data_IF_586726710447
#
_entry.id   IF_586726710447
#
_cell.length_a   1.000
_cell.length_b   1.000
_cell.length_c   1.000
_cell.angle_alpha   90.00
_cell.angle_beta   90.00
_cell.angle_gamma   90.00
#
_symmetry.space_group_name_H-M   'P 1'
#
loop_
_entity.id
_entity.type
_entity.pdbx_description
1 polymer ?
#
# COMPACT_ATOMS: atom_id res chain seq x y z
N UNK A 1 83.98 14.74 2.10
CA UNK A 1 85.14 14.23 2.07
C UNK A 1 85.16 13.06 1.36
N UNK A 2 85.68 12.81 0.51
CA UNK A 2 86.48 11.77 -0.77
C UNK A 2 85.45 10.56 -1.10
N UNK A 3 84.92 10.42 -1.58
CA UNK A 3 85.19 9.85 -3.10
C UNK A 3 85.74 8.57 -2.97
N UNK A 4 84.75 7.58 -4.08
CA UNK A 4 84.69 6.13 -4.59
C UNK A 4 84.70 4.44 -3.86
N UNK A 5 85.05 3.24 -5.00
CA UNK A 5 84.99 3.30 -6.47
C UNK A 5 84.19 1.82 -6.46
N UNK A 6 83.12 1.80 -7.17
CA UNK A 6 83.21 0.46 -8.43
C UNK A 6 83.31 -0.74 -8.08
N UNK A 7 82.26 -1.81 -8.69
CA UNK A 7 82.91 -2.40 -9.68
C UNK A 7 81.64 -3.35 -9.73
N UNK A 8 81.73 -3.88 -11.17
CA UNK A 8 80.90 -4.75 -12.72
C UNK A 8 80.64 -6.32 -12.44
N UNK A 9 79.64 -6.37 -13.44
CA UNK A 9 80.06 -8.27 -13.81
C UNK A 9 79.34 -8.96 -13.16
N UNK A 10 78.09 -9.87 -14.00
CA UNK A 10 78.04 -10.34 -15.11
C UNK A 10 78.20 -11.90 -15.13
N UNK A 11 76.71 -12.80 -14.88
CA UNK A 11 76.19 -13.76 -15.33
C UNK A 11 77.11 -15.17 -15.35
N UNK A 12 76.32 -15.95 -15.37
CA UNK A 12 74.95 -16.52 -15.33
C UNK A 12 74.79 -18.80 -15.27
N UNK A 13 73.41 -18.90 -14.97
CA UNK A 13 72.77 -20.01 -15.49
C UNK A 13 72.70 -21.13 -14.05
N UNK A 14 71.41 -21.42 -13.89
CA UNK A 14 71.19 -22.66 -13.72
C UNK A 14 69.22 -22.51 -13.81
N UNK A 15 68.54 -22.69 -14.78
CA UNK A 15 67.09 -23.87 -14.12
C UNK A 15 66.08 -23.63 -13.41
N UNK A 16 65.11 -23.74 -13.98
CA UNK A 16 63.87 -23.39 -13.46
C UNK A 16 63.64 -24.72 -12.26
N UNK A 17 62.31 -24.47 -11.32
CA UNK A 17 61.10 -24.10 -12.28
C UNK A 17 59.93 -23.05 -11.77
N UNK A 18 58.83 -23.11 -12.68
CA UNK A 18 58.06 -22.35 -12.59
C UNK A 18 57.07 -22.17 -11.09
N UNK A 19 57.02 -20.98 -10.15
CA UNK A 19 55.98 -21.11 -9.08
C UNK A 19 55.31 -19.65 -9.45
N UNK A 20 54.07 -19.99 -10.39
CA UNK A 20 52.98 -19.14 -10.47
C UNK A 20 52.31 -18.32 -9.13
N UNK A 21 53.02 -17.18 -9.20
CA UNK A 21 52.29 -16.45 -7.97
C UNK A 21 51.25 -15.97 -8.49
N UNK A 22 49.86 -16.30 -8.82
CA UNK A 22 48.50 -16.22 -9.35
C UNK A 22 48.32 -15.35 -7.92
N UNK A 23 48.67 -13.97 -8.12
CA UNK A 23 47.67 -13.51 -6.98
C UNK A 23 46.21 -13.13 -7.03
N UNK A 24 45.37 -14.05 -7.09
CA UNK A 24 44.22 -14.13 -6.70
C UNK A 24 43.47 -12.64 -6.03
N UNK A 25 43.10 -11.59 -6.54
CA UNK A 25 42.25 -10.45 -6.53
C UNK A 25 40.96 -11.47 -6.01
N UNK A 26 40.68 -11.66 -5.00
CA UNK A 26 39.46 -12.68 -3.86
C UNK A 26 38.56 -10.89 -4.74
N UNK A 27 37.96 -11.36 -5.18
CA UNK A 27 37.01 -10.23 -5.95
C UNK A 27 35.80 -10.39 -4.70
N UNK A 28 35.91 -9.06 -4.36
CA UNK A 28 34.53 -8.80 -3.48
C UNK A 28 33.34 -9.31 -3.86
N UNK A 29 32.88 -10.20 -3.26
CA UNK A 29 31.19 -10.83 -3.22
C UNK A 29 30.37 -10.71 -4.47
N UNK A 30 29.74 -11.81 -5.13
CA UNK A 30 28.81 -11.07 -6.23
C UNK A 30 27.46 -10.81 -5.37
N UNK A 31 27.10 -10.79 -3.83
CA UNK A 31 26.08 -10.26 -3.08
C UNK A 31 25.93 -8.63 -3.20
N UNK A 32 26.78 -8.24 -3.71
CA UNK A 32 26.48 -6.33 -3.91
C UNK A 32 25.82 -6.25 -4.97
N UNK A 33 25.91 -6.94 -6.05
CA UNK A 33 25.12 -7.40 -7.64
C UNK A 33 23.83 -8.11 -7.05
N UNK A 34 23.63 -8.41 -6.11
CA UNK A 34 22.08 -9.53 -6.00
C UNK A 34 21.18 -7.70 -5.42
N UNK A 35 22.04 -7.64 -4.22
CA UNK A 35 21.27 -6.04 -3.32
C UNK A 35 20.85 -5.32 -4.15
N UNK A 36 21.38 -5.09 -5.18
CA UNK A 36 21.11 -4.15 -6.65
C UNK A 36 20.53 -4.65 -7.69
N UNK A 37 20.04 -5.84 -7.50
CA UNK A 37 19.03 -5.89 -8.64
C UNK A 37 17.75 -5.85 -8.02
N UNK A 38 18.09 -5.73 -6.39
CA UNK A 38 16.53 -5.50 -6.22
C UNK A 38 16.29 -3.83 -6.19
N UNK A 39 16.07 -3.32 -7.37
CA UNK A 39 15.86 -1.64 -8.02
C UNK A 39 14.86 -1.05 -6.64
N UNK A 40 15.27 0.01 -5.80
CA UNK A 40 14.77 0.67 -4.96
C UNK A 40 13.14 1.17 -5.73
N UNK A 41 12.35 0.21 -4.50
CA UNK A 41 10.71 0.63 -5.71
C UNK A 41 10.40 2.25 -5.14
N UNK A 42 9.91 3.05 -6.29
CA UNK A 42 9.87 4.36 -6.31
C UNK A 42 8.78 4.63 -5.23
N UNK A 43 8.78 5.00 -4.83
CA UNK A 43 7.98 5.82 -3.13
C UNK A 43 6.78 6.47 -3.91
N UNK A 44 5.45 6.68 -3.40
CA UNK A 44 4.09 7.51 -3.94
C UNK A 44 4.75 9.31 -3.67
N UNK A 45 5.31 9.29 -2.36
CA UNK A 45 6.06 10.71 -2.40
C UNK A 45 7.26 11.00 -3.30
N UNK A 46 7.83 10.11 -3.68
CA UNK A 46 9.18 10.46 -4.51
C UNK A 46 8.34 10.80 -5.84
N UNK A 47 7.17 10.32 -6.58
CA UNK A 47 6.11 10.65 -7.46
C UNK A 47 5.83 11.59 -7.58
N UNK A 48 5.54 12.29 -6.48
CA UNK A 48 4.63 13.80 -5.92
C UNK A 48 5.67 14.88 -5.97
N UNK A 49 7.04 14.22 -5.70
CA UNK A 49 8.11 15.64 -5.29
C UNK A 49 8.69 15.74 -7.13
N UNK A 50 8.52 14.56 -8.00
CA UNK A 50 8.85 14.53 -9.39
C UNK A 50 8.12 15.79 -9.88
N UNK A 51 6.78 14.79 -9.93
CA UNK A 51 5.59 15.82 -10.57
C UNK A 51 5.65 17.62 -10.28
N UNK A 52 5.57 17.68 -9.26
CA UNK A 52 5.90 19.24 -8.40
C UNK A 52 7.09 20.19 -8.76
N UNK A 53 8.28 19.29 -8.65
CA UNK A 53 9.09 19.48 -9.70
C UNK A 53 8.80 19.93 -11.25
N UNK A 54 8.13 18.92 -11.93
CA UNK A 54 7.80 19.03 -12.96
C UNK A 54 6.88 20.22 -13.77
N UNK A 55 6.52 20.64 -12.72
CA UNK A 55 4.73 21.54 -12.53
C UNK A 55 6.06 22.82 -12.74
N UNK A 56 6.70 23.08 -11.81
CA UNK A 56 7.29 24.44 -11.43
C UNK A 56 8.03 24.86 -12.64
N UNK A 57 8.87 23.55 -13.00
CA UNK A 57 9.89 23.67 -14.07
C UNK A 57 9.33 24.31 -15.42
N UNK A 58 8.01 23.79 -15.21
CA UNK A 58 6.89 23.82 -16.64
C UNK A 58 6.69 25.27 -16.27
N UNK A 59 6.22 26.00 -15.13
CA UNK A 59 5.89 27.00 -15.11
C UNK A 59 6.84 28.67 -15.40
N UNK A 60 8.10 28.28 -15.02
CA UNK A 60 9.18 28.86 -15.13
C UNK A 60 9.14 28.76 -16.30
N UNK A 61 8.37 27.99 -17.80
CA UNK A 61 8.69 27.86 -19.57
C UNK A 61 9.86 27.47 -19.98
N UNK A 62 10.57 26.24 -19.00
CA UNK A 62 11.70 25.75 -19.32
C UNK A 62 11.05 24.37 -20.55
N UNK A 63 11.88 23.96 -21.54
CA UNK A 63 11.59 23.40 -22.11
C UNK A 63 11.57 21.41 -21.36
N UNK A 64 10.62 20.61 -22.20
CA UNK A 64 10.38 19.32 -21.43
C UNK A 64 11.60 18.41 -21.25
N UNK A 65 12.63 18.53 -22.21
CA UNK A 65 13.73 18.07 -21.99
C UNK A 65 15.11 18.80 -20.84
N UNK A 66 14.72 19.80 -20.66
CA UNK A 66 15.22 20.32 -20.07
C UNK A 66 15.00 20.57 -18.71
N UNK A 67 13.65 20.76 -18.09
CA UNK A 67 12.84 20.04 -17.29
C UNK A 67 13.09 18.77 -16.60
N UNK A 68 13.26 17.70 -17.38
CA UNK A 68 13.35 16.96 -17.32
C UNK A 68 14.85 16.19 -16.65
N UNK A 69 16.18 16.92 -17.66
CA UNK A 69 17.16 16.51 -17.34
C UNK A 69 17.80 17.32 -15.98
N UNK A 70 17.10 18.28 -15.66
CA UNK A 70 17.50 19.70 -14.50
C UNK A 70 16.97 18.29 -13.12
N UNK A 71 15.92 17.85 -13.20
CA UNK A 71 15.22 16.98 -12.22
C UNK A 71 15.69 15.47 -12.23
N UNK A 72 16.41 15.04 -13.35
CA UNK A 72 16.70 13.97 -13.26
C UNK A 72 18.33 13.85 -12.62
N UNK A 73 18.91 14.86 -12.75
CA UNK A 73 20.06 15.19 -11.94
C UNK A 73 20.03 15.23 -10.44
N UNK A 74 18.79 16.01 -10.22
CA UNK A 74 18.15 15.55 -8.82
C UNK A 74 17.74 14.41 -8.03
N UNK A 75 17.44 13.52 -8.25
CA UNK A 75 16.84 12.21 -8.26
C UNK A 75 17.64 11.37 -7.67
N UNK A 76 17.46 11.79 -6.41
CA UNK A 76 18.21 10.65 -5.24
C UNK A 76 18.35 9.01 -5.49
N UNK A 77 16.14 8.68 -6.22
CA UNK A 77 16.02 7.27 -6.24
C UNK A 77 16.57 6.67 -7.42
N UNK A 78 17.61 5.55 -7.43
CA UNK A 78 18.43 5.05 -8.56
C UNK A 78 17.53 5.00 -10.15
N UNK A 79 16.26 4.29 -9.33
CA UNK A 79 15.35 3.47 -9.95
C UNK A 79 14.45 4.74 -10.67
N UNK A 80 14.36 5.74 -10.45
CA UNK A 80 13.12 7.05 -11.02
C UNK A 80 14.24 7.68 -11.71
N UNK A 81 15.85 7.95 -11.30
CA UNK A 81 16.73 8.73 -12.25
C UNK A 81 16.84 8.05 -13.40
N UNK A 82 17.09 6.56 -13.23
CA UNK A 82 17.16 5.79 -14.89
C UNK A 82 15.73 6.44 -15.58
N UNK A 83 14.58 5.78 -14.63
CA UNK A 83 13.02 6.30 -15.73
C UNK A 83 13.17 7.80 -16.54
N UNK A 84 13.54 8.31 -15.68
CA UNK A 84 13.61 10.43 -16.31
C UNK A 84 14.74 10.25 -17.49
N UNK A 85 15.65 9.89 -17.25
CA UNK A 85 17.10 9.50 -18.41
C UNK A 85 16.67 9.23 -19.73
N UNK A 86 15.68 8.09 -19.28
CA UNK A 86 15.12 7.20 -20.86
C UNK A 86 14.07 7.72 -21.57
N UNK A 87 13.06 8.75 -20.46
CA UNK A 87 12.37 9.78 -21.00
C UNK A 87 12.64 10.88 -21.01
N UNK A 88 13.89 11.11 -20.83
CA UNK A 88 14.62 12.74 -21.41
C UNK A 88 15.31 11.89 -22.72
N UNK A 89 15.31 10.89 -23.34
CA UNK A 89 15.98 10.16 -24.47
C UNK A 89 14.62 10.34 -25.73
N UNK A 90 13.23 9.15 -24.95
CA UNK A 90 12.24 9.77 -25.78
C UNK A 90 11.93 10.92 -25.83
N UNK A 91 11.66 12.00 -25.88
CA UNK A 91 11.63 13.25 -25.67
C UNK A 91 12.48 14.01 -26.58
N UNK A 92 13.75 13.39 -26.63
CA UNK A 92 15.05 14.11 -27.78
C UNK A 92 14.78 13.46 -29.12
N UNK A 93 13.91 12.42 -29.25
CA UNK A 93 14.01 11.38 -30.21
C UNK A 93 12.64 12.07 -30.94
N UNK A 94 11.88 12.74 -29.86
CA UNK A 94 10.59 13.55 -30.38
C UNK A 94 9.28 12.85 -30.31
N UNK A 95 9.08 12.06 -28.99
CA UNK A 95 8.06 11.40 -28.93
C UNK A 95 7.47 12.39 -27.98
N UNK A 96 6.24 12.05 -27.62
CA UNK A 96 4.99 13.07 -26.44
C UNK A 96 5.80 12.21 -25.15
N UNK A 97 5.70 13.11 -24.15
CA UNK A 97 5.87 12.56 -22.94
C UNK A 97 4.95 12.06 -22.29
N UNK A 98 3.29 11.92 -22.58
CA UNK A 98 2.75 10.50 -22.42
C UNK A 98 2.85 9.58 -22.83
N UNK A 99 3.71 9.26 -23.65
CA UNK A 99 4.07 7.91 -24.49
C UNK A 99 5.49 7.33 -23.93
N UNK A 100 6.09 8.17 -23.52
CA UNK A 100 7.20 7.96 -22.64
C UNK A 100 7.04 7.46 -21.50
N UNK A 101 6.08 7.94 -20.54
CA UNK A 101 5.58 8.04 -19.08
C UNK A 101 4.56 6.39 -19.40
N UNK A 102 4.11 6.15 -20.53
CA UNK A 102 3.23 4.94 -20.68
C UNK A 102 4.23 4.03 -21.17
N UNK A 103 5.70 3.64 -21.31
CA UNK A 103 6.37 2.82 -21.22
C UNK A 103 6.70 2.44 -19.53
N UNK A 104 6.33 2.85 -18.65
CA UNK A 104 7.11 3.13 -16.76
C UNK A 104 5.49 2.83 -16.52
N UNK A 105 4.69 1.43 -16.67
CA UNK A 105 3.51 1.81 -16.21
C UNK A 105 3.17 1.20 -14.22
N UNK A 106 4.47 1.51 -13.90
CA UNK A 106 4.82 0.61 -12.12
C UNK A 106 4.83 2.26 -11.88
N UNK A 107 5.54 3.03 -11.96
CA UNK A 107 5.76 4.41 -11.60
C UNK A 107 4.47 5.68 -12.19
N UNK A 108 3.84 5.58 -13.69
CA UNK A 108 3.05 6.28 -13.92
C UNK A 108 1.20 5.36 -14.24
N UNK A 109 0.15 5.26 -13.84
CA UNK A 109 -0.94 4.72 -13.81
C UNK A 109 -0.93 5.22 -15.23
N UNK A 110 -2.59 4.50 -15.79
CA UNK A 110 -3.06 4.78 -16.97
C UNK A 110 -3.47 6.73 -16.72
N UNK A 111 -4.61 6.36 -15.54
CA UNK A 111 -4.78 7.55 -15.56
C UNK A 111 -3.94 9.48 -15.67
N UNK A 112 -2.82 8.81 -14.83
CA UNK A 112 -1.73 9.83 -15.22
C UNK A 112 -1.35 10.10 -16.71
N UNK A 113 -1.19 8.91 -17.66
CA UNK A 113 -0.74 8.93 -18.79
C UNK A 113 -1.90 10.33 -19.88
N UNK A 114 -3.33 9.50 -19.75
CA UNK A 114 -4.70 9.95 -19.93
C UNK A 114 -4.45 11.49 -19.75
N UNK A 115 -4.23 11.86 -18.81
CA UNK A 115 -4.07 13.38 -18.02
C UNK A 115 -3.15 13.74 -18.85
N UNK A 116 -1.73 13.55 -19.06
CA UNK A 116 -0.99 14.07 -20.02
C UNK A 116 -1.08 14.06 -21.53
N UNK A 117 -1.45 12.99 -22.10
CA UNK A 117 -1.55 13.02 -23.19
C UNK A 117 -2.82 14.08 -23.70
N UNK A 118 -3.30 14.50 -22.47
CA UNK A 118 -4.99 15.22 -23.21
C UNK A 118 -4.43 17.06 -23.35
N UNK A 119 -3.46 17.07 -21.80
CA UNK A 119 -2.55 18.26 -21.88
C UNK A 119 -1.57 18.64 -22.89
N UNK A 120 -1.00 17.74 -23.57
CA UNK A 120 -0.25 17.60 -24.58
C UNK A 120 -0.93 18.18 -25.64
N UNK A 121 -1.42 17.51 -26.13
CA UNK A 121 -2.92 17.91 -27.26
C UNK A 121 -3.19 18.76 -27.01
N UNK A 122 -3.88 19.47 -25.88
CA UNK A 122 -4.67 20.67 -25.65
C UNK A 122 -3.81 21.90 -25.37
N UNK A 123 -2.54 21.79 -25.25
CA UNK A 123 -1.87 22.91 -25.17
C UNK A 123 -1.80 23.30 -23.31
N UNK A 124 -2.11 22.31 -22.79
CA UNK A 124 -2.13 23.34 -20.89
C UNK A 124 -1.59 22.31 -20.28
N UNK A 125 -0.58 21.23 -20.57
CA UNK A 125 0.25 20.60 -19.82
C UNK A 125 0.80 21.17 -18.73
N UNK A 126 0.94 22.03 -18.60
CA UNK A 126 1.55 23.10 -16.69
C UNK A 126 0.44 22.01 -15.80
N UNK A 127 -1.09 22.59 -16.23
CA UNK A 127 -2.34 22.59 -15.79
C UNK A 127 -2.70 21.24 -15.21
N UNK A 128 -2.47 20.59 -15.99
CA UNK A 128 -2.53 19.17 -16.16
C UNK A 128 -1.54 18.48 -15.13
N UNK A 129 -0.32 18.26 -14.72
CA UNK A 129 0.63 18.58 -14.07
C UNK A 129 0.05 18.72 -12.21
N UNK A 130 0.02 20.20 -12.30
CA UNK A 130 -0.72 21.02 -11.15
C UNK A 130 -1.93 19.86 -10.87
N UNK A 131 -2.92 19.64 -11.28
CA UNK A 131 -3.99 18.63 -11.04
C UNK A 131 -3.66 17.24 -10.73
N UNK A 132 -3.16 16.93 -11.65
CA UNK A 132 -1.93 15.58 -10.96
C UNK A 132 -1.24 15.28 -9.62
N UNK A 133 -0.95 16.44 -9.36
CA UNK A 133 -0.42 17.14 -8.04
C UNK A 133 -0.84 16.88 -7.08
N UNK A 134 -2.29 17.64 -7.05
CA UNK A 134 -3.22 18.04 -6.37
C UNK A 134 -4.25 16.18 -5.95
N UNK A 135 -4.16 15.54 -6.95
CA UNK A 135 -5.27 14.57 -7.10
C UNK A 135 -4.34 13.29 -6.41
N UNK A 136 -2.60 13.70 -6.23
CA UNK A 136 -1.93 12.31 -5.42
C UNK A 136 -1.79 12.87 -3.97
N UNK A 137 -1.61 14.42 -3.46
CA UNK A 137 -1.60 14.60 -2.55
C UNK A 137 -2.73 14.33 -1.77
N UNK A 138 -3.88 14.82 -2.31
CA UNK A 138 -5.42 14.61 -1.57
C UNK A 138 -5.50 12.88 -1.55
N UNK A 139 -4.77 12.11 -2.19
CA UNK A 139 -4.93 10.46 -2.22
C UNK A 139 -3.66 10.28 -1.12
N UNK A 140 -2.71 10.40 -0.88
CA UNK A 140 -2.00 10.40 0.32
C UNK A 140 -2.16 10.52 1.42
N UNK A 141 -3.32 12.09 1.67
CA UNK A 141 -3.35 13.08 2.84
C UNK A 141 -4.44 11.56 3.36
N UNK A 142 -5.34 11.05 2.38
CA UNK A 142 -6.24 9.97 2.72
C UNK A 142 -5.70 8.81 3.40
N UNK A 143 -4.61 7.88 3.11
CA UNK A 143 -3.85 6.77 2.98
C UNK A 143 -3.28 7.21 4.49
N UNK A 144 -2.65 8.70 4.42
CA UNK A 144 -2.22 9.08 5.98
C UNK A 144 -3.10 8.81 7.16
N UNK A 145 -4.04 9.50 6.93
CA UNK A 145 -5.44 9.13 7.84
C UNK A 145 -5.55 8.06 7.87
N UNK A 146 -6.30 6.98 7.21
CA UNK A 146 -6.39 6.39 7.35
C UNK A 146 -5.37 4.86 8.30
N UNK A 147 -3.91 5.04 8.19
CA UNK A 147 -2.93 4.75 8.66
C UNK A 147 -2.93 4.82 10.35
N UNK A 148 -3.16 6.77 10.33
CA UNK A 148 -3.29 7.30 11.51
C UNK A 148 -4.40 6.59 12.52
N UNK A 149 -5.35 6.85 11.84
CA UNK A 149 -6.87 6.08 12.36
C UNK A 149 -6.58 4.62 12.93
N UNK A 150 -6.15 3.77 12.40
CA UNK A 150 -5.75 2.62 12.54
C UNK A 150 -4.47 2.07 13.61
N UNK A 151 -3.90 3.44 13.83
CA UNK A 151 -2.13 3.04 14.42
C UNK A 151 -2.56 2.58 15.70
N UNK A 152 -3.41 3.70 16.74
CA UNK A 152 -3.50 3.21 18.15
C UNK A 152 -4.28 1.47 18.28
N UNK A 153 -5.41 1.57 17.60
CA UNK A 153 -5.85 0.24 17.83
C UNK A 153 -5.17 -0.64 17.80
N UNK A 154 -3.94 -0.86 16.74
CA UNK A 154 -2.83 -1.93 16.42
C UNK A 154 -2.26 -2.18 17.76
N UNK A 155 -1.62 -0.88 18.02
CA UNK A 155 -0.61 -0.72 19.35
C UNK A 155 -1.41 -1.23 20.57
N UNK A 156 -2.75 -1.52 20.76
CA UNK A 156 -3.53 -1.40 21.99
C UNK A 156 -3.38 -3.14 21.71
N UNK A 157 -3.88 -3.81 20.60
CA UNK A 157 -4.01 -5.54 20.10
C UNK A 157 -2.78 -5.93 20.80
N UNK A 158 -0.92 -5.49 20.34
CA UNK A 158 -0.27 -6.21 20.49
C UNK A 158 -0.29 -6.00 21.90
N UNK A 159 -0.27 -4.48 22.50
CA UNK A 159 0.60 -4.67 23.83
C UNK A 159 -0.60 -5.82 24.37
N UNK A 160 -1.77 -5.91 24.56
CA UNK A 160 -2.51 -6.81 24.97
C UNK A 160 -2.43 -8.09 24.52
N UNK A 161 -2.20 -8.58 23.67
CA UNK A 161 -1.67 -9.58 23.15
C UNK A 161 -0.43 -10.53 23.81
N UNK A 162 0.70 -9.46 24.20
CA UNK A 162 1.66 -9.32 24.62
C UNK A 162 1.50 -9.69 26.01
N UNK A 163 0.93 -9.02 26.64
CA UNK A 163 0.42 -9.00 28.29
C UNK A 163 -0.66 -10.89 28.75
N UNK A 164 -1.33 -11.07 27.89
CA UNK A 164 -1.93 -12.15 27.79
C UNK A 164 -0.84 -13.65 27.15
N UNK A 165 -0.19 -12.72 26.42
CA UNK A 165 0.92 -14.07 26.12
C UNK A 165 2.03 -14.23 27.59
N UNK A 166 2.29 -13.36 27.78
CA UNK A 166 3.46 -13.43 29.26
C UNK A 166 2.28 -13.91 30.55
N UNK A 167 1.81 -13.48 30.64
CA UNK A 167 0.29 -14.49 31.58
C UNK A 167 0.93 -15.66 31.48
N UNK A 168 0.24 -16.18 30.38
CA UNK A 168 0.44 -17.67 30.21
C UNK A 168 1.57 -18.49 29.98
N UNK A 169 2.52 -17.85 29.46
CA UNK A 169 4.24 -18.46 29.57
C UNK A 169 4.83 -18.08 30.87
N UNK A 170 4.79 -17.00 31.48
CA UNK A 170 5.26 -16.48 32.34
C UNK A 170 4.88 -17.25 34.24
N UNK A 171 3.47 -16.95 33.87
CA UNK A 171 2.79 -16.76 35.43
C UNK A 171 2.04 -17.83 35.32
N UNK A 172 1.39 -18.37 34.37
CA UNK A 172 0.60 -19.77 35.12
C UNK A 172 1.04 -20.86 34.94
N UNK A 173 2.35 -21.30 34.25
CA UNK A 173 3.44 -22.60 34.61
C UNK A 173 4.03 -22.33 36.42
N UNK A 174 3.84 -21.36 36.85
CA UNK A 174 4.07 -21.37 38.36
C UNK A 174 3.27 -21.85 39.18
N UNK A 175 1.90 -21.71 38.90
CA UNK A 175 0.99 -22.15 39.21
C UNK A 175 0.80 -23.70 38.93
N UNK A 176 1.34 -24.48 37.89
CA UNK A 176 0.57 -25.68 37.29
C UNK A 176 1.36 -26.64 38.22
N UNK A 177 2.57 -26.28 39.15
CA UNK A 177 2.97 -27.33 39.89
C UNK A 177 2.47 -27.43 41.25
N UNK A 178 1.63 -26.47 41.56
CA UNK A 178 0.80 -26.53 43.11
C UNK A 178 -0.48 -27.62 42.66
N UNK A 179 -0.82 -27.37 41.32
CA UNK A 179 -1.73 -28.35 40.85
C UNK A 179 -1.60 -29.73 40.57
N UNK A 180 -0.61 -30.21 40.27
CA UNK A 180 -0.16 -31.47 39.92
C UNK A 180 -0.24 -32.64 40.55
N UNK A 181 -0.82 -33.70 40.07
CA UNK A 181 -1.80 -34.42 41.05
C UNK A 181 -3.29 -34.38 41.19
N UNK A 182 -3.32 -33.37 41.29
CA UNK A 182 -4.71 -32.76 41.44
C UNK A 182 -5.50 -31.73 40.00
N UNK A 183 -5.23 -32.60 38.76
CA UNK A 183 -5.71 -32.07 37.45
C UNK A 183 -7.90 -32.51 37.61
N UNK A 184 -7.87 -33.73 37.97
CA UNK A 184 -9.29 -34.21 38.09
C UNK A 184 -9.94 -32.88 38.64
N UNK A 185 -9.58 -32.21 39.64
CA UNK A 185 -10.50 -31.15 40.64
C UNK A 185 -10.42 -30.09 39.74
N UNK A 186 -9.74 -29.65 38.66
CA UNK A 186 -9.78 -28.20 37.89
C UNK A 186 -10.98 -28.23 37.34
N UNK A 187 -11.54 -27.06 36.73
CA UNK A 187 -12.45 -26.35 36.08
C UNK A 187 -11.71 -26.99 34.82
N UNK A 188 -12.75 -26.84 33.78
CA UNK A 188 -12.20 -26.90 32.29
C UNK A 188 -11.41 -26.26 32.00
N UNK A 189 -12.31 -24.58 31.82
CA UNK A 189 -11.23 -23.19 32.04
C UNK A 189 -9.87 -23.33 32.32
N UNK A 190 -9.72 -23.91 33.17
CA UNK A 190 -8.33 -24.05 33.90
C UNK A 190 -7.21 -25.27 33.17
N UNK A 191 -7.80 -26.06 32.76
CA UNK A 191 -7.26 -27.40 31.82
C UNK A 191 -6.82 -26.93 30.88
N UNK A 192 -7.50 -26.11 29.89
CA UNK A 192 -7.22 -25.93 28.40
C UNK A 192 -6.28 -24.49 28.68
N UNK A 193 -6.39 -23.62 29.52
CA UNK A 193 -5.41 -22.79 29.56
C UNK A 193 -3.58 -23.28 30.13
N UNK A 194 -4.02 -23.83 30.73
CA UNK A 194 -2.35 -24.99 31.00
C UNK A 194 -2.21 -25.63 29.63
N UNK A 195 -2.88 -26.74 28.84
CA UNK A 195 -2.59 -26.98 27.71
C UNK A 195 -2.26 -25.92 26.77
N UNK A 196 -3.03 -24.96 26.66
CA UNK A 196 -2.72 -23.44 25.50
C UNK A 196 -1.04 -22.98 25.92
N UNK A 197 -1.03 -22.92 27.38
CA UNK A 197 0.69 -22.55 27.95
C UNK A 197 1.33 -23.14 27.45
N UNK A 198 1.39 -24.44 27.98
CA UNK A 198 2.50 -25.82 27.24
C UNK A 198 2.73 -25.88 25.93
N UNK A 199 1.55 -25.72 25.06
CA UNK A 199 1.55 -25.58 23.97
C UNK A 199 2.64 -24.04 23.37
N UNK A 200 2.01 -23.14 23.68
CA UNK A 200 2.80 -21.67 23.64
C UNK A 200 4.56 -22.12 23.85
N UNK A 201 4.78 -22.44 24.92
CA UNK A 201 5.71 -22.99 25.38
C UNK A 201 6.82 -23.51 24.58
N UNK A 202 6.45 -25.10 24.26
CA UNK A 202 6.94 -26.28 23.60
C UNK A 202 6.64 -25.26 21.94
N UNK A 203 6.02 -24.87 21.84
CA UNK A 203 6.20 -24.37 19.99
C UNK A 203 5.98 -23.00 19.57
N UNK A 204 6.28 -21.97 20.58
CA UNK A 204 6.37 -20.52 20.26
C UNK A 204 6.91 -20.44 18.79
N UNK A 205 7.89 -21.31 18.34
CA UNK A 205 8.38 -20.98 17.26
C UNK A 205 7.70 -21.32 15.73
N UNK A 206 6.71 -22.46 16.25
CA UNK A 206 5.42 -22.73 15.34
C UNK A 206 4.40 -22.14 15.20
N UNK A 207 4.21 -21.54 15.97
CA UNK A 207 3.25 -20.12 16.09
C UNK A 207 3.53 -19.22 15.60
N UNK A 208 4.78 -18.60 15.90
CA UNK A 208 6.05 -17.20 15.45
C UNK A 208 6.01 -17.87 13.44
N UNK A 209 6.04 -18.77 12.95
CA UNK A 209 6.08 -19.23 11.81
C UNK A 209 4.87 -19.58 11.74
N UNK A 210 4.22 -20.01 11.55
CA UNK A 210 2.31 -20.14 11.41
C UNK A 210 1.86 -18.39 11.29
N UNK A 211 2.06 -17.70 12.15
CA UNK A 211 1.19 -16.18 11.64
C UNK A 211 2.24 -15.65 10.78
N UNK A 212 3.58 -15.78 10.82
CA UNK A 212 4.49 -15.14 9.65
C UNK A 212 3.79 -15.85 8.20
N UNK A 213 3.79 -16.78 8.40
CA UNK A 213 3.36 -18.10 7.09
C UNK A 213 1.78 -17.44 6.59
N UNK A 214 0.66 -17.28 7.90
CA UNK A 214 -0.69 -16.77 7.52
C UNK A 214 -0.55 -15.47 7.04
N UNK A 215 0.11 -14.63 7.34
CA UNK A 215 0.53 -13.29 6.75
C UNK A 215 0.68 -12.96 5.31
N UNK A 216 1.75 -13.88 4.92
CA UNK A 216 2.43 -14.44 3.62
C UNK A 216 1.18 -14.86 2.59
N UNK A 217 0.53 -15.94 3.31
CA UNK A 217 -0.42 -16.97 2.54
C UNK A 217 -0.95 -15.94 2.02
N UNK A 218 -1.68 -15.46 3.19
CA UNK A 218 -2.68 -14.21 2.91
C UNK A 218 -2.19 -13.51 1.60
N UNK A 219 -1.58 -12.28 2.05
CA UNK A 219 -0.72 -11.90 0.37
C UNK A 219 -0.64 -12.46 -0.76
N UNK A 220 -0.60 -13.43 -0.12
CA UNK A 220 -0.43 -14.36 -1.96
C UNK A 220 -1.63 -15.17 -2.34
N UNK A 221 -2.49 -15.27 -1.66
CA UNK A 221 -3.93 -15.48 -1.96
C UNK A 221 -4.85 -14.22 -2.39
N UNK A 222 -4.54 -12.92 -1.85
CA UNK A 222 -4.97 -12.07 -2.27
C UNK A 222 -4.42 -11.61 -3.69
N UNK A 223 -3.66 -12.06 -3.84
CA UNK A 223 -3.11 -11.62 -5.04
C UNK A 223 -3.46 -13.05 -6.75
N UNK A 224 -3.90 -13.55 -5.70
CA UNK A 224 -4.44 -15.24 -6.31
C UNK A 224 -5.97 -14.49 -7.35
N UNK A 225 -5.89 -14.73 -8.18
CA UNK A 225 -7.85 -14.62 -9.17
C UNK A 225 -8.64 -14.81 -8.13
N UNK A 226 -8.83 -15.89 -8.18
CA UNK A 226 -9.93 -16.53 -7.00
C UNK A 226 -10.62 -15.81 -5.78
N UNK A 227 -8.67 -15.63 -5.24
CA UNK A 227 -8.90 -15.01 -3.64
C UNK A 227 -9.31 -13.02 -4.08
N UNK A 228 -9.34 -12.63 -5.08
CA UNK A 228 -9.14 -11.11 -5.23
C UNK A 228 -10.81 -11.62 -5.46
N UNK A 229 -11.54 -12.38 -5.91
CA UNK A 229 -12.61 -12.23 -6.23
C UNK A 229 -13.56 -12.16 -5.16
N UNK A 230 -13.36 -13.70 -4.63
CA UNK A 230 -14.10 -13.67 -2.94
C UNK A 230 -14.26 -12.65 -2.02
N UNK A 231 -12.80 -12.02 -2.18
CA UNK A 231 -12.31 -10.71 -1.33
C UNK A 231 -13.11 -9.30 -1.42
N UNK A 232 -12.76 -9.10 -2.81
CA UNK A 232 -14.20 -8.28 -3.71
C UNK A 232 -15.34 -7.96 -3.52
N UNK A 233 -16.23 -9.49 -2.98
CA UNK A 233 -18.04 -9.84 -2.56
C UNK A 233 -17.84 -9.48 -1.52
N UNK A 234 -16.54 -10.30 -0.51
CA UNK A 234 -16.51 -10.24 1.14
C UNK A 234 -16.61 -8.64 1.48
N UNK A 235 -15.83 -7.78 1.04
CA UNK A 235 -15.94 -6.48 1.81
C UNK A 235 -16.64 -5.23 1.21
N UNK A 236 -17.69 -6.07 -0.19
CA UNK A 236 -18.44 -5.38 -0.30
C UNK A 236 -19.76 -5.71 0.14
N UNK A 237 -19.98 -6.83 0.17
CA UNK A 237 -21.06 -7.56 1.11
C UNK A 237 -21.34 -7.34 2.36
N UNK A 238 -19.74 -7.16 3.11
CA UNK A 238 -20.14 -7.56 4.81
C UNK A 238 -20.88 -6.22 5.23
N UNK A 239 -21.76 -6.42 6.39
CA UNK A 239 -22.18 -5.51 6.77
C UNK A 239 -21.85 -4.48 7.60
N UNK A 240 -20.25 -4.36 8.23
CA UNK A 240 -19.42 -3.43 8.82
C UNK A 240 -18.60 -2.96 7.90
N UNK A 241 -18.26 -3.59 6.54
CA UNK A 241 -17.01 -3.16 5.59
C UNK A 241 -17.97 -2.22 4.46
N UNK A 242 -19.06 -2.61 4.29
CA UNK A 242 -19.53 -2.29 3.17
C UNK A 242 -19.60 -1.29 2.26
N UNK A 243 -20.30 -0.07 3.76
CA UNK A 243 -20.32 1.25 3.53
C UNK A 243 -19.06 1.96 3.63
N UNK A 244 -17.93 1.41 4.24
CA UNK A 244 -16.68 2.37 4.15
C UNK A 244 -16.26 2.07 2.85
N UNK A 245 -16.47 0.61 1.93
CA UNK A 245 -15.53 0.29 0.62
C UNK A 245 -16.50 0.79 -0.19
N UNK A 246 -17.74 0.99 -0.29
CA UNK A 246 -18.34 1.52 -1.38
C UNK A 246 -18.21 2.93 -1.00
N UNK A 247 -18.77 4.04 -0.14
CA UNK A 247 -17.48 5.22 -0.15
C UNK A 247 -16.78 5.84 -0.72
N UNK A 248 -15.14 4.76 -0.23
CA UNK A 248 -13.85 5.23 -0.83
C UNK A 248 -13.60 4.82 -2.59
N UNK A 249 -14.58 3.53 -3.40
CA UNK A 249 -14.49 3.54 -4.43
C UNK A 249 -15.42 4.28 -5.65
N UNK A 250 -16.51 4.75 -4.55
CA UNK A 250 -17.22 5.72 -5.34
C UNK A 250 -16.58 7.29 -5.54
N UNK A 251 -15.88 7.46 -3.70
CA UNK A 251 -15.20 8.40 -4.26
C UNK A 251 -13.76 8.74 -4.91
N UNK A 252 -13.58 7.76 -5.07
CA UNK A 252 -12.30 7.03 -6.05
C UNK A 252 -12.75 7.35 -7.93
N UNK A 253 -13.19 6.91 -8.02
CA UNK A 253 -14.40 6.89 -9.56
C UNK A 253 -15.24 8.26 -9.91
N UNK A 254 -15.71 9.07 -9.32
CA UNK A 254 -16.18 10.36 -8.71
C UNK A 254 -15.22 11.33 -9.20
N UNK A 255 -13.78 11.65 -8.27
CA UNK A 255 -12.50 12.07 -8.12
C UNK A 255 -11.70 11.99 -9.49
N UNK A 256 -11.76 10.54 -9.99
CA UNK A 256 -10.75 10.41 -11.34
C UNK A 256 -11.50 10.86 -12.70
N UNK A 257 -12.64 10.71 -12.66
CA UNK A 257 -13.77 10.95 -13.34
C UNK A 257 -13.57 12.37 -13.63
N UNK A 258 -13.53 13.24 -12.70
CA UNK A 258 -13.91 14.68 -12.64
C UNK A 258 -12.28 15.46 -12.76
N UNK A 259 -11.45 14.77 -12.20
CA UNK A 259 -10.06 15.56 -12.78
C UNK A 259 -10.25 14.83 -14.33
N UNK A 260 -10.16 14.19 -15.07
CA UNK A 260 -10.17 13.47 -16.38
C UNK A 260 -11.06 14.49 -17.08
N UNK A 261 -11.67 14.55 -16.94
CA UNK A 261 -13.17 15.31 -17.59
C UNK A 261 -12.58 16.85 -17.55
N UNK A 262 -12.37 17.38 -16.41
CA UNK A 262 -12.10 18.73 -16.11
C UNK A 262 -10.24 19.11 -16.77
N UNK A 263 -9.82 18.19 -17.13
CA UNK A 263 -8.35 17.64 -17.95
C UNK A 263 -9.11 17.53 -19.44
N UNK A 264 -10.14 17.85 -20.00
CA UNK A 264 -11.16 18.04 -21.41
C UNK A 264 -10.67 16.43 -22.23
N UNK A 265 -10.24 15.56 -21.25
CA UNK A 265 -10.55 14.34 -21.72
C UNK A 265 -11.92 13.79 -21.83
N UNK A 266 -12.12 13.25 -23.29
CA UNK A 266 -13.49 12.90 -23.52
C UNK A 266 -14.24 11.94 -22.35
N UNK A 267 -15.63 12.00 -22.14
CA UNK A 267 -16.17 11.29 -21.15
C UNK A 267 -16.19 9.76 -21.27
N UNK A 268 -16.05 8.81 -22.26
CA UNK A 268 -15.76 7.92 -22.87
C UNK A 268 -13.94 7.59 -23.01
N UNK A 269 -13.16 8.17 -23.35
CA UNK A 269 -11.83 7.56 -23.30
C UNK A 269 -11.84 7.72 -21.11
N UNK A 270 -12.48 8.66 -20.75
CA UNK A 270 -11.80 9.00 -19.44
C UNK A 270 -12.70 7.84 -18.31
N UNK A 271 -13.89 7.26 -18.89
CA UNK A 271 -14.21 6.18 -18.24
C UNK A 271 -13.25 4.81 -18.62
N UNK A 272 -13.26 4.81 -19.66
CA UNK A 272 -12.30 3.69 -20.20
C UNK A 272 -10.77 3.73 -18.83
N UNK A 273 -10.26 4.86 -18.89
CA UNK A 273 -8.75 5.11 -18.23
C UNK A 273 -9.73 4.86 -16.82
N UNK A 274 -11.03 5.16 -16.27
CA UNK A 274 -11.08 5.10 -14.40
C UNK A 274 -11.17 3.53 -14.90
N UNK A 275 -11.80 3.17 -15.50
CA UNK A 275 -12.14 1.61 -15.12
C UNK A 275 -10.84 0.65 -14.81
N UNK A 276 -9.55 1.40 -15.59
CA UNK A 276 -8.33 0.60 -15.62
C UNK A 276 -7.84 1.03 -13.76
N UNK A 277 -8.64 1.35 -13.55
CA UNK A 277 -7.95 1.95 -12.10
C UNK A 277 -8.59 1.40 -11.01
N UNK A 278 -9.83 1.24 -10.95
CA UNK A 278 -10.50 0.46 -9.94
C UNK A 278 -10.31 -1.20 -10.01
N UNK A 279 -9.65 -1.54 -9.10
CA UNK A 279 -9.38 -3.15 -8.50
C UNK A 279 -10.72 -3.40 -8.51
N UNK A 280 -11.50 -3.29 -7.80
CA UNK A 280 -12.66 -4.01 -7.24
C UNK A 280 -13.52 -4.65 -8.78
N UNK A 281 -13.73 -5.60 -8.65
CA UNK A 281 -14.55 -6.21 -10.24
C UNK A 281 -16.10 -5.25 -10.07
N UNK A 282 -16.71 -5.59 -8.86
CA UNK A 282 -17.95 -4.72 -8.72
C UNK A 282 -18.16 -3.54 -9.22
N UNK A 283 -17.18 -2.93 -8.93
CA UNK A 283 -17.19 -1.16 -9.25
C UNK A 283 -16.22 -0.97 -10.75
N UNK A 284 -15.60 -2.10 -11.07
CA UNK A 284 -15.38 -1.92 -12.79
C UNK A 284 -16.27 -2.27 -13.55
N UNK A 285 -17.09 -3.28 -12.99
CA UNK A 285 -18.66 -3.85 -13.80
C UNK A 285 -19.37 -2.10 -14.00
N UNK A 286 -19.62 -1.74 -12.86
CA UNK A 286 -20.29 -0.42 -12.63
C UNK A 286 -19.56 0.16 -13.76
N UNK A 287 -18.60 0.65 -13.68
CA UNK A 287 -18.01 1.56 -14.67
C UNK A 287 -18.36 1.08 -16.11
N UNK A 288 -18.26 -0.01 -16.27
CA UNK A 288 -18.33 -0.71 -17.60
C UNK A 288 -20.08 -0.15 -18.26
N UNK A 289 -20.93 -0.82 -17.06
CA UNK A 289 -22.28 -0.53 -17.32
C UNK A 289 -22.63 0.88 -17.69
N UNK A 290 -22.06 1.82 -17.47
CA UNK A 290 -22.02 3.05 -17.51
C UNK A 290 -21.39 3.25 -18.86
N UNK A 291 -20.16 3.00 -19.06
CA UNK A 291 -19.79 3.60 -20.29
C UNK A 291 -20.61 2.91 -21.47
N UNK A 292 -21.07 1.47 -21.16
CA UNK A 292 -22.02 0.93 -22.52
C UNK A 292 -23.18 2.06 -23.11
N UNK A 293 -23.84 2.10 -21.61
CA UNK A 293 -25.02 3.13 -21.78
C UNK A 293 -24.80 4.21 -21.90
N UNK A 294 -23.52 5.36 -21.77
CA UNK A 294 -23.39 6.33 -22.93
C UNK A 294 -23.06 6.11 -24.29
N UNK A 295 -22.55 5.23 -24.95
CA UNK A 295 -22.01 4.53 -25.96
C UNK A 295 -23.48 3.92 -26.86
N UNK A 296 -23.85 3.80 -26.18
CA UNK A 296 -25.50 3.74 -26.71
C UNK A 296 -26.76 4.99 -26.97
N UNK A 297 -26.12 5.86 -26.49
CA UNK A 297 -26.67 7.30 -26.28
C UNK A 297 -27.56 7.81 -25.41
N UNK A 298 -27.06 6.75 -24.17
CA UNK A 298 -28.37 7.08 -23.18
C UNK A 298 -27.26 8.55 -22.03
N UNK A 299 -28.12 8.47 -21.32
CA UNK A 299 -27.72 9.54 -20.17
C UNK A 299 -26.81 9.52 -19.77
N UNK A 300 -25.58 9.72 -18.98
CA UNK A 300 -25.07 9.22 -18.14
C UNK A 300 -25.53 9.60 -16.38
N UNK A 301 -25.79 10.07 -16.08
CA UNK A 301 -26.64 10.22 -15.02
C UNK A 301 -27.62 9.34 -14.56
N UNK A 302 -28.16 9.05 -15.88
CA UNK A 302 -29.62 7.43 -15.40
C UNK A 302 -28.58 6.14 -14.36
N UNK A 303 -27.99 5.94 -15.43
CA UNK A 303 -26.40 4.58 -14.73
C UNK A 303 -26.07 5.09 -13.63
N UNK A 304 -26.18 5.67 -12.51
CA UNK A 304 -25.99 6.26 -11.14
C UNK A 304 -27.64 5.87 -10.53
N UNK A 305 -28.65 5.52 -11.17
CA UNK A 305 -29.96 5.44 -10.41
C UNK A 305 -29.68 3.38 -10.27
N UNK A 306 -28.90 2.57 -10.93
CA UNK A 306 -28.96 1.46 -10.99
C UNK A 306 -28.60 1.24 -9.72
N UNK A 307 -27.58 2.37 -8.80
CA UNK A 307 -26.52 2.17 -8.23
C UNK A 307 -27.37 2.03 -6.57
N UNK A 308 -27.38 1.30 -5.33
CA UNK A 308 -28.15 0.91 -4.24
C UNK A 308 -27.57 1.78 -3.07
N UNK A 309 -25.72 1.78 -2.84
CA UNK A 309 -25.32 2.77 -2.68
C UNK A 309 -25.19 4.49 -2.91
N UNK A 310 -25.55 5.06 -3.64
CA UNK A 310 -25.45 6.30 -4.43
C UNK A 310 -26.90 7.12 -3.42
N UNK A 311 -26.63 8.01 -2.94
CA UNK A 311 -28.06 8.64 -2.16
C UNK A 311 -28.71 9.24 -3.25
N UNK A 312 -30.05 9.38 -2.88
CA UNK A 312 -30.77 10.20 -3.95
C UNK A 312 -30.32 11.51 -4.36
N UNK A 313 -29.87 11.98 -3.26
CA UNK A 313 -29.35 13.70 -3.47
C UNK A 313 -28.04 13.76 -4.86
N UNK A 314 -26.87 12.90 -4.78
CA UNK A 314 -26.37 12.62 -5.23
C UNK A 314 -26.88 12.21 -6.67
N UNK A 315 -27.91 11.20 -7.24
CA UNK A 315 -28.41 11.24 -8.28
C UNK A 315 -28.62 12.24 -9.40
N UNK A 316 -29.70 13.07 -7.96
CA UNK A 316 -30.01 14.68 -8.57
C UNK A 316 -28.91 15.34 -8.93
N UNK A 317 -27.52 15.50 -8.11
CA UNK A 317 -26.89 16.32 -8.65
C UNK A 317 -26.05 16.26 -10.06
N UNK A 318 -25.75 14.85 -9.91
CA UNK A 318 -24.93 13.96 -11.31
C UNK A 318 -26.56 14.49 -12.21
N UNK A 319 -27.47 14.08 -12.23
CA UNK A 319 -28.79 14.40 -13.14
C UNK A 319 -28.74 16.15 -14.05
N UNK A 320 -28.29 17.03 -12.85
CA UNK A 320 -28.59 18.23 -12.80
C UNK A 320 -27.43 18.85 -13.34
N UNK A 321 -26.14 18.21 -13.13
CA UNK A 321 -24.72 18.73 -13.42
C UNK A 321 -24.71 18.34 -15.08
N UNK A 322 -25.49 16.84 -15.41
CA UNK A 322 -25.36 16.70 -17.18
C UNK A 322 -26.04 17.72 -17.83
N UNK A 323 -27.17 18.10 -17.21
CA UNK A 323 -28.17 18.71 -17.88
C UNK A 323 -27.80 20.67 -18.15
N UNK A 324 -26.58 21.13 -17.26
CA UNK A 324 -25.92 21.94 -17.07
C UNK A 324 -24.96 21.92 -17.85
N UNK A 325 -24.69 20.94 -18.47
CA UNK A 325 -23.25 20.57 -18.89
C UNK A 325 -21.83 20.77 -18.36
N UNK A 326 -21.96 20.74 -16.80
CA UNK A 326 -21.09 20.88 -16.03
C UNK A 326 -20.42 19.82 -14.79
N UNK A 327 -20.45 18.79 -15.72
CA UNK A 327 -20.44 17.56 -14.92
C UNK A 327 -19.01 17.48 -14.23
N UNK A 328 -18.09 17.60 -14.54
CA UNK A 328 -16.99 17.78 -13.78
C UNK A 328 -16.49 18.23 -12.35
N UNK A 329 -16.76 19.40 -12.49
CA UNK A 329 -17.07 20.35 -10.74
C UNK A 329 -17.77 19.10 -10.14
N UNK A 330 -19.30 18.92 -10.79
CA UNK A 330 -20.25 18.20 -9.71
C UNK A 330 -19.46 16.87 -9.13
N UNK A 331 -18.86 16.07 -10.39
CA UNK A 331 -18.24 15.11 -9.57
C UNK A 331 -16.75 14.92 -8.95
N UNK A 332 -15.96 16.18 -8.62
CA UNK A 332 -15.25 16.68 -8.11
C UNK A 332 -15.64 17.07 -6.71
N UNK A 333 -16.79 17.62 -6.71
CA UNK A 333 -17.74 18.29 -5.74
C UNK A 333 -17.99 16.81 -5.04
N UNK A 334 -19.18 15.89 -5.68
CA UNK A 334 -19.24 15.19 -4.88
C UNK A 334 -17.97 14.36 -4.41
N UNK A 335 -17.09 13.82 -5.03
CA UNK A 335 -15.66 12.93 -4.21
C UNK A 335 -15.55 13.78 -3.07
N UNK A 336 -15.68 15.57 -2.89
CA UNK A 336 -15.11 15.99 -1.19
C UNK A 336 -16.12 15.63 -0.57
N UNK A 337 -17.42 15.31 -0.56
CA UNK A 337 -18.60 15.04 0.10
C UNK A 337 -18.59 13.80 0.94
N UNK A 338 -17.59 12.33 -0.79
CA UNK A 338 -17.87 11.37 -0.53
C UNK A 338 -16.28 10.81 0.80
N UNK A 339 -15.29 11.92 0.64
CA UNK A 339 -13.96 12.11 1.61
C UNK A 339 -14.29 12.16 2.74
N UNK A 340 -15.12 13.49 3.09
CA UNK A 340 -15.71 13.42 4.31
C UNK A 340 -16.45 12.78 5.13
N UNK A 341 -17.31 11.39 4.71
CA UNK A 341 -17.93 10.70 4.80
C UNK A 341 -16.70 9.48 4.97
N UNK A 342 -16.06 9.08 4.24
CA UNK A 342 -14.95 8.19 4.52
C UNK A 342 -14.65 8.68 5.64
N UNK A 343 -13.66 9.51 6.22
CA UNK A 343 -13.34 9.95 7.19
C UNK A 343 -13.86 9.77 8.33
N UNK A 344 -15.77 10.02 8.43
CA UNK A 344 -16.49 9.77 9.28
C UNK A 344 -16.39 8.57 9.31
N UNK A 345 -16.85 7.37 8.66
CA UNK A 345 -16.78 5.79 8.67
C UNK A 345 -15.62 5.40 9.27
N UNK A 346 -14.13 6.26 8.84
CA UNK A 346 -13.10 5.45 9.67
C UNK A 346 -13.00 5.87 11.01
N UNK A 347 -13.56 7.32 11.59
CA UNK A 347 -13.36 7.05 12.62
C UNK A 347 -14.31 6.94 13.52
N UNK A 348 -15.68 6.74 13.49
CA UNK A 348 -16.62 5.43 13.59
C UNK A 348 -16.04 4.01 13.95
N UNK A 349 -15.49 3.47 12.90
CA UNK A 349 -14.71 2.59 12.69
C UNK A 349 -13.95 2.25 14.41
N UNK A 350 -13.10 3.11 13.68
CA UNK A 350 -11.73 3.06 15.32
C UNK A 350 -12.09 3.16 16.28
N UNK A 351 -13.29 4.04 16.42
CA UNK A 351 -13.47 4.03 17.82
C UNK A 351 -14.50 3.48 18.59
N UNK A 352 -15.22 2.50 17.76
CA UNK A 352 -15.60 0.98 18.16
C UNK A 352 -14.51 -0.30 18.43
N UNK A 353 -13.33 -0.04 18.03
CA UNK A 353 -12.23 -1.18 18.41
C UNK A 353 -12.01 -0.99 19.81
N UNK A 354 -11.96 -0.05 20.28
CA UNK A 354 -11.05 -0.09 21.65
C UNK A 354 -12.20 -0.84 22.68
N UNK A 355 -13.10 -0.23 22.63
CA UNK A 355 -14.22 -0.92 23.46
C UNK A 355 -14.17 -2.14 23.38
N UNK A 356 -14.34 -2.44 22.34
CA UNK A 356 -13.96 -4.31 21.58
C UNK A 356 -12.63 -4.80 22.43
N UNK A 357 -11.83 -3.91 22.06
CA UNK A 357 -10.25 -4.40 22.49
C UNK A 357 -10.45 -4.66 24.31
N UNK A 358 -10.86 -4.07 25.33
CA UNK A 358 -10.88 -3.89 26.22
C UNK A 358 -11.63 -4.74 26.87
N UNK A 359 -13.36 -5.54 25.82
CA UNK A 359 -13.81 -6.19 26.97
C UNK A 359 -13.33 -7.54 26.02
N UNK A 360 -12.47 -7.80 25.25
CA UNK A 360 -11.76 -8.90 25.07
C UNK A 360 -10.71 -9.06 26.00
N UNK A 361 -9.76 -7.88 26.15
CA UNK A 361 -8.69 -8.18 27.10
C UNK A 361 -9.50 -8.28 28.26
N UNK A 362 -10.03 -7.82 29.09
CA UNK A 362 -10.41 -7.56 30.43
C UNK A 362 -11.28 -9.12 30.57
N UNK A 363 -11.78 -9.49 29.28
CA UNK A 363 -12.22 -11.19 29.40
C UNK A 363 -11.41 -12.13 29.20
N UNK A 364 -10.55 -11.95 28.68
CA UNK A 364 -8.94 -13.20 28.70
C UNK A 364 -8.36 -13.01 29.57
N UNK A 365 -8.41 -11.73 30.45
CA UNK A 365 -7.18 -11.74 31.75
C UNK A 365 -8.67 -12.14 32.83
N UNK A 366 -9.57 -11.67 32.99
CA UNK A 366 -10.18 -12.36 33.91
C UNK A 366 -10.74 -13.53 33.22
N UNK A 367 -10.97 -14.37 32.69
CA UNK A 367 -10.94 -15.68 32.52
C UNK A 367 -9.54 -16.40 33.40
N UNK A 368 -8.46 -15.84 32.72
CA UNK A 368 -7.25 -16.21 33.20
C UNK A 368 -7.19 -16.40 34.44
N UNK A 369 -7.19 -15.03 35.56
CA UNK A 369 -7.75 -15.27 37.25
C UNK A 369 -8.45 -15.79 37.76
N UNK A 370 -9.59 -16.26 36.76
CA UNK A 370 -10.58 -17.07 37.53
C UNK A 370 -10.29 -18.55 37.60
N UNK A 371 -9.49 -18.64 36.96
CA UNK A 371 -8.83 -20.00 35.97
C UNK A 371 -8.08 -20.40 37.22
N UNK A 372 -7.50 -19.34 37.71
CA UNK A 372 -6.21 -19.84 38.47
C UNK A 372 -7.20 -19.33 40.50
N UNK A 373 -7.87 -18.62 40.58
CA UNK A 373 -8.48 -18.26 41.87
C UNK A 373 -9.55 -19.72 42.23
N UNK A 374 -10.39 -20.06 41.75
CA UNK A 374 -11.24 -20.55 41.50
C UNK A 374 -10.54 -22.03 42.04
N UNK A 375 -9.61 -23.44 41.65
CA UNK A 375 -9.00 -24.05 41.82
C UNK A 375 -8.50 -23.75 42.99
N UNK A 376 -8.25 -22.50 43.66
CA UNK A 376 -7.26 -22.41 45.15
C UNK A 376 -7.95 -22.29 46.36
N UNK A 377 -9.53 -21.97 45.66
CA UNK A 377 -10.59 -21.74 46.82
C UNK A 377 -11.30 -23.21 47.16
N UNK A 378 -10.84 -24.26 46.23
CA UNK A 378 -11.43 -25.47 46.14
C UNK A 378 -10.62 -26.51 47.01
N UNK A 379 -9.37 -25.93 46.36
CA UNK A 379 -8.15 -26.85 47.65
C UNK A 379 -8.41 -26.46 49.28
N UNK A 380 -8.55 -24.94 49.01
CA UNK A 380 -8.28 -24.46 50.30
C UNK A 380 -9.63 -24.93 51.39
N UNK A 381 -10.96 -25.18 50.64
CA UNK A 381 -12.08 -25.68 51.46
C UNK A 381 -11.86 -27.53 51.56
N UNK A 382 -11.02 -28.21 50.70
CA UNK A 382 -11.06 -29.57 50.29
C UNK A 382 -9.99 -30.20 51.45
N UNK A 383 -9.04 -29.67 51.74
CA UNK A 383 -7.49 -29.22 53.09
C UNK A 383 -8.85 -28.86 54.02
#
# INVERSE_FOLDING_TARGET
MAITLDNKAVRPSSRGPEASSQRRRFSAAPWQAIVSRFGRQVKPQERIFFMSQLSLTLEIGMSMKNALTAIGAQTQNPALSKVIQTMVQDIEEGRQLSDAMKRHPHIFNPVYVGMIKAGETGGFLKGIVDRIVEMQEKRQALIAQVRAALAYPVVLCILGIVVVVFILVGVLPKFTQFFEGKEHLLPFTTRFLMALSASLQGYWWAYVLGATGLVIGIKWWKDSPPGRALMDQFCVRSPVLSGLYNKIYTCQMLRTLGHLMESQVPLLEALDVTRGTIKNRYFARFVTDITSHVEQGGKFAQSFASYPYITETVKAMVATGEEAGRLPPVMLRLAEFFDSEVDQEIKKLSSMIEPLALIIMGGAVGLIVSSIILPMFKLARAM
#
